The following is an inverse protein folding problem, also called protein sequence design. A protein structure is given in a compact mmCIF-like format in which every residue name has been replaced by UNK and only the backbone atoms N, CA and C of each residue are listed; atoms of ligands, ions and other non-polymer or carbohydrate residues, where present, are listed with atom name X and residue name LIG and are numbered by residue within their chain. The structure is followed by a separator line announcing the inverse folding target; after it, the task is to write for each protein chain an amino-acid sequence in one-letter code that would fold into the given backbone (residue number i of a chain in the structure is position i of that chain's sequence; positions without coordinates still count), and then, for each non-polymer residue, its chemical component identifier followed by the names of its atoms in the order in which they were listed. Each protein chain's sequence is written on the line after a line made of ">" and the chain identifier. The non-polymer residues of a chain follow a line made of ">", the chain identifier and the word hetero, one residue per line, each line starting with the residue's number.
data_IF_589889277102
#
_entry.id   IF_589889277102
#
_cell.length_a   1.000
_cell.length_b   1.000
_cell.length_c   1.000
_cell.angle_alpha   90.00
_cell.angle_beta   90.00
_cell.angle_gamma   90.00
#
_symmetry.space_group_name_H-M   'P 1'
#
loop_
_entity.id
_entity.type
_entity.pdbx_description
1 polymer ?
#
# COMPACT_ATOMS: atom_id res chain seq x y z
N UNK A 1 -18.98 36.37 4.73
CA UNK A 1 -19.01 35.21 5.28
C UNK A 1 -18.54 33.88 4.57
N UNK A 2 -18.00 33.10 4.70
CA UNK A 2 -18.24 31.56 4.76
C UNK A 2 -16.44 31.02 4.38
N UNK A 3 -16.34 31.19 6.37
CA UNK A 3 -15.05 30.06 7.08
C UNK A 3 -14.42 29.27 6.47
N UNK A 4 -13.18 28.68 4.81
CA UNK A 4 -13.78 27.94 4.94
C UNK A 4 -12.57 26.71 5.66
N UNK A 5 -13.58 26.24 6.71
CA UNK A 5 -12.60 25.55 7.77
C UNK A 5 -11.97 24.49 7.27
N UNK A 6 -10.49 24.40 7.10
CA UNK A 6 -9.46 23.47 6.23
C UNK A 6 -9.33 22.50 7.76
N UNK A 7 -10.86 21.28 6.66
CA UNK A 7 -10.29 19.79 7.27
C UNK A 7 -9.14 19.53 7.83
N UNK A 8 -8.23 19.61 9.03
CA UNK A 8 -7.67 18.64 9.53
C UNK A 8 -7.78 17.28 9.07
N UNK A 9 -7.42 16.83 8.38
CA UNK A 9 -7.40 15.01 8.11
C UNK A 9 -6.61 14.38 9.40
N UNK A 10 -7.84 14.00 10.39
CA UNK A 10 -7.10 13.38 11.51
C UNK A 10 -5.75 12.05 11.00
N UNK A 11 -4.86 12.51 11.72
CA UNK A 11 -4.10 11.44 11.54
C UNK A 11 -4.29 10.15 12.23
N UNK A 12 -4.63 9.18 11.80
CA UNK A 12 -5.61 7.68 12.56
C UNK A 12 -4.04 7.67 12.86
N UNK A 13 -3.63 7.69 13.93
CA UNK A 13 -2.12 6.95 15.11
C UNK A 13 -2.74 5.81 15.29
N UNK A 14 -2.43 4.69 14.19
CA UNK A 14 -1.74 3.42 14.03
C UNK A 14 -0.51 3.81 14.76
N UNK A 15 -1.03 2.63 15.75
CA UNK A 15 0.22 3.05 17.24
C UNK A 15 1.16 1.14 16.82
N UNK A 16 2.08 2.16 15.91
CA UNK A 16 3.19 0.98 15.53
C UNK A 16 3.54 -0.20 16.23
N UNK A 17 3.36 -1.49 16.07
CA UNK A 17 3.57 -1.60 17.20
C UNK A 17 5.52 -3.57 16.48
N UNK A 18 5.89 -3.34 16.97
CA UNK A 18 6.75 -4.52 16.29
C UNK A 18 5.97 -5.40 16.24
N UNK A 19 5.99 -6.50 15.02
CA UNK A 19 5.68 -7.75 14.98
C UNK A 19 6.42 -9.14 15.54
N UNK A 20 7.78 -8.27 15.68
CA UNK A 20 9.07 -9.99 16.38
C UNK A 20 8.68 -9.60 17.78
N UNK A 21 9.20 -8.00 18.15
CA UNK A 21 8.95 -8.24 20.13
C UNK A 21 7.68 -7.42 20.86
N UNK A 22 7.01 -6.99 20.26
CA UNK A 22 5.93 -6.37 20.47
C UNK A 22 6.11 -4.72 21.05
N UNK A 23 6.92 -4.64 21.09
CA UNK A 23 7.66 -2.96 21.19
C UNK A 23 7.29 -1.68 20.64
N UNK A 24 6.88 -1.42 21.58
CA UNK A 24 6.07 0.22 20.94
C UNK A 24 7.36 1.26 20.30
N UNK A 25 8.42 0.95 20.90
CA UNK A 25 9.91 1.53 20.57
C UNK A 25 10.16 1.33 18.71
N UNK A 26 9.29 2.11 18.52
CA UNK A 26 9.54 1.97 16.89
C UNK A 26 10.05 3.44 16.06
N UNK A 27 11.19 3.17 14.92
CA UNK A 27 11.52 4.73 14.22
C UNK A 27 10.67 4.21 12.66
N UNK A 28 10.27 5.24 12.41
CA UNK A 28 10.32 5.56 10.50
C UNK A 28 11.91 5.39 10.54
N UNK A 29 12.60 4.40 9.61
CA UNK A 29 13.99 4.40 9.26
C UNK A 29 14.21 4.90 7.67
N UNK A 30 14.00 4.18 7.19
CA UNK A 30 13.99 4.37 5.40
C UNK A 30 12.75 4.06 4.50
N UNK A 31 13.20 4.58 3.46
CA UNK A 31 11.68 4.15 2.08
C UNK A 31 12.46 3.18 1.30
N UNK A 32 11.45 2.21 0.71
CA UNK A 32 12.08 0.97 -0.27
C UNK A 32 11.96 1.63 -1.09
N UNK A 33 12.49 2.16 -2.35
CA UNK A 33 11.48 1.98 -3.77
C UNK A 33 11.21 0.90 -4.33
N UNK A 34 10.04 0.80 -5.13
CA UNK A 34 9.78 -0.28 -5.58
C UNK A 34 9.25 0.46 -6.90
N UNK A 35 9.61 -0.66 -7.88
CA UNK A 35 9.09 -0.43 -9.71
C UNK A 35 7.56 -0.24 -9.75
N UNK A 36 6.49 -0.88 -9.45
CA UNK A 36 4.93 -0.48 -9.80
C UNK A 36 4.31 0.24 -8.30
N UNK A 37 4.88 0.55 -6.84
CA UNK A 37 4.46 1.20 -6.17
C UNK A 37 4.74 2.53 -5.85
N UNK A 38 5.85 2.96 -5.92
CA UNK A 38 6.99 3.85 -5.16
C UNK A 38 7.27 3.41 -4.29
N UNK A 39 7.15 4.60 -3.34
CA UNK A 39 8.19 4.46 -2.09
C UNK A 39 7.41 3.56 -0.71
N UNK A 40 7.80 2.74 -0.26
CA UNK A 40 7.48 2.15 0.81
C UNK A 40 8.46 2.25 2.00
N UNK A 41 7.21 2.69 2.75
CA UNK A 41 7.81 2.84 4.27
C UNK A 41 8.54 1.62 4.83
N UNK A 42 9.57 1.37 5.76
CA UNK A 42 10.64 0.73 6.83
C UNK A 42 10.43 1.37 7.69
N UNK A 43 10.71 0.46 8.79
CA UNK A 43 9.92 1.17 10.12
C UNK A 43 11.07 0.00 10.92
N UNK A 44 11.99 0.25 11.87
CA UNK A 44 13.25 -0.19 12.79
C UNK A 44 12.59 -0.02 14.10
N UNK A 45 12.61 -1.63 14.85
CA UNK A 45 12.51 -1.28 16.07
C UNK A 45 13.86 -1.29 17.06
N UNK A 46 13.72 -0.44 17.72
CA UNK A 46 15.19 -0.45 18.59
C UNK A 46 15.39 -1.13 19.81
N UNK A 47 14.38 -1.80 20.42
CA UNK A 47 14.55 -3.07 21.16
C UNK A 47 14.90 -4.18 20.36
N UNK A 48 14.80 -5.11 19.58
CA UNK A 48 15.05 -5.93 18.87
C UNK A 48 15.79 -5.66 17.56
N UNK A 49 16.32 -4.12 17.68
CA UNK A 49 17.02 -3.98 16.09
C UNK A 49 16.46 -4.81 14.88
N UNK A 50 15.13 -5.31 14.74
CA UNK A 50 14.74 -5.85 13.54
C UNK A 50 13.92 -4.84 12.85
N UNK A 51 13.50 -5.11 11.76
CA UNK A 51 13.06 -4.18 10.45
C UNK A 51 12.08 -4.52 9.70
N UNK A 52 11.17 -3.98 9.73
CA UNK A 52 9.31 -4.39 9.17
C UNK A 52 9.13 -3.39 8.41
N UNK A 53 8.07 -3.80 7.75
CA UNK A 53 6.96 -3.13 7.10
C UNK A 53 5.56 -3.27 7.25
N UNK A 54 5.30 -2.05 7.60
CA UNK A 54 3.06 -2.37 7.95
C UNK A 54 2.57 -3.38 6.60
N UNK A 55 1.82 -4.39 7.73
CA UNK A 55 0.85 -4.60 6.88
C UNK A 55 -0.68 -4.10 6.40
N UNK A 56 -0.38 -3.96 5.21
CA UNK A 56 -1.89 -2.36 4.69
C UNK A 56 -2.75 -3.44 4.32
N UNK A 57 -2.49 -4.64 4.17
CA UNK A 57 -3.11 -5.76 3.33
C UNK A 57 -3.33 -6.18 1.83
N UNK A 58 -1.63 -5.54 1.82
CA UNK A 58 -1.16 -5.45 0.23
C UNK A 58 0.28 -5.66 0.73
N UNK A 59 0.83 -6.78 1.62
CA UNK A 59 2.28 -7.00 2.07
C UNK A 59 2.75 -7.90 0.71
N UNK A 60 3.94 -7.43 0.40
CA UNK A 60 4.67 -8.39 -0.69
C UNK A 60 4.13 -8.30 -2.36
N UNK A 61 3.30 -7.92 -2.23
CA UNK A 61 2.07 -7.66 -3.71
C UNK A 61 2.83 -6.90 -4.42
N UNK A 62 3.02 -7.04 -5.87
CA UNK A 62 3.90 -6.20 -6.92
C UNK A 62 3.69 -5.10 -6.95
N UNK A 63 2.57 -4.87 -7.73
CA UNK A 63 1.13 -3.65 -8.15
C UNK A 63 0.83 -2.93 -6.99
N UNK A 64 0.86 -1.51 -7.49
CA UNK A 64 0.05 -0.94 -6.46
C UNK A 64 -1.55 -1.79 -6.21
N UNK A 65 -1.68 -0.99 -4.41
CA UNK A 65 -3.38 -1.76 -4.27
C UNK A 65 -4.54 -1.23 -5.22
N UNK A 66 -4.56 -0.19 -5.47
CA UNK A 66 -5.33 0.17 -6.64
C UNK A 66 -5.91 -0.86 -7.94
N UNK A 67 -4.39 -0.80 -8.55
CA UNK A 67 -4.06 -1.67 -9.86
C UNK A 67 -4.94 -3.17 -9.08
N UNK A 68 -4.34 -3.51 -7.75
CA UNK A 68 -5.00 -5.12 -7.04
C UNK A 68 -6.55 -4.66 -7.06
N UNK A 69 -6.59 -4.11 -6.67
CA UNK A 69 -8.32 -3.91 -5.83
C UNK A 69 -9.44 -3.78 -7.33
N UNK A 70 -8.91 -2.93 -8.02
CA UNK A 70 -9.64 -3.01 -9.82
C UNK A 70 -9.72 -3.94 -10.61
N UNK A 71 -8.82 -5.01 -10.21
CA UNK A 71 -8.80 -6.20 -10.78
C UNK A 71 -9.57 -7.45 -10.21
N UNK A 72 -10.06 -6.92 -8.64
CA UNK A 72 -10.99 -8.43 -8.14
C UNK A 72 -12.33 -7.34 -8.60
N UNK A 73 -12.19 -5.84 -8.32
CA UNK A 73 -13.79 -5.46 -8.47
C UNK A 73 -14.11 -5.76 -9.82
N UNK A 74 -13.45 -6.00 -11.08
CA UNK A 74 -13.55 -6.28 -12.34
C UNK A 74 -14.21 -7.80 -11.85
N UNK A 75 -13.06 -9.15 -11.96
CA UNK A 75 -13.40 -10.17 -11.14
C UNK A 75 -14.71 -10.52 -10.84
N UNK A 76 -15.58 -10.21 -9.88
CA UNK A 76 -16.57 -10.18 -9.14
C UNK A 76 -17.29 -9.60 -9.92
N UNK A 77 -17.35 -8.64 -10.72
CA UNK A 77 -18.62 -8.14 -11.94
C UNK A 77 -18.41 -8.86 -12.63
N UNK A 78 -17.60 -10.34 -13.04
CA UNK A 78 -17.51 -11.21 -13.92
C UNK A 78 -17.10 -11.03 -15.28
N UNK A 79 -16.18 -9.78 -14.81
CA UNK A 79 -15.51 -9.74 -16.12
C UNK A 79 -14.32 -10.84 -16.52
N UNK A 80 -14.12 -11.28 -17.56
CA UNK A 80 -13.05 -12.90 -17.99
C UNK A 80 -11.64 -12.01 -17.47
N UNK A 81 -10.79 -12.68 -17.08
CA UNK A 81 -9.47 -12.34 -16.93
C UNK A 81 -8.74 -12.13 -18.14
N UNK A 82 -9.13 -12.27 -19.25
CA UNK A 82 -8.23 -11.92 -20.85
C UNK A 82 -9.17 -10.39 -20.61
N UNK A 83 -10.59 -10.09 -20.42
CA UNK A 83 -10.88 -9.18 -20.61
C UNK A 83 -10.19 -7.39 -19.13
N UNK A 84 -10.59 -8.39 -18.71
CA UNK A 84 -9.70 -7.45 -17.07
C UNK A 84 -7.79 -7.22 -17.63
N UNK A 85 -7.59 -8.07 -18.24
CA UNK A 85 -5.82 -7.63 -19.19
C UNK A 85 -6.11 -6.81 -20.24
N UNK A 86 -6.73 -6.62 -21.17
CA UNK A 86 -7.12 -5.94 -22.15
C UNK A 86 -7.53 -4.35 -21.15
N UNK A 87 -8.43 -4.76 -20.43
CA UNK A 87 -8.75 -3.15 -19.69
C UNK A 87 -7.64 -2.62 -19.08
N UNK A 88 -6.63 -3.37 -18.08
CA UNK A 88 -5.46 -2.97 -18.14
C UNK A 88 -4.41 -2.71 -18.50
N UNK A 89 -4.62 -3.25 -19.71
CA UNK A 89 -3.60 -2.67 -21.20
C UNK A 89 -3.94 -1.55 -21.66
N UNK A 90 -4.94 -1.07 -21.41
CA UNK A 90 -5.87 -0.04 -22.35
C UNK A 90 -5.81 1.23 -21.07
N UNK A 91 -5.80 1.50 -19.69
CA UNK A 91 -5.56 2.36 -18.60
C UNK A 91 -4.74 2.50 -18.33
N UNK A 92 -3.89 0.91 -18.21
CA UNK A 92 -2.41 0.73 -17.11
C UNK A 92 -1.47 0.29 -17.70
N UNK A 93 -0.92 0.66 -18.98
CA UNK A 93 -0.21 0.32 -19.55
C UNK A 93 1.21 -0.32 -18.84
N UNK A 94 1.71 0.15 -17.89
CA UNK A 94 2.72 -0.36 -17.21
C UNK A 94 2.37 -1.61 -16.65
N UNK A 95 3.47 -3.06 -16.79
CA UNK A 95 2.70 -4.26 -15.96
C UNK A 95 1.58 -4.72 -16.23
N UNK A 96 1.03 -4.68 -17.38
CA UNK A 96 -0.21 -5.24 -17.93
C UNK A 96 0.18 -5.99 -18.99
N UNK A 97 1.10 -6.70 -19.57
CA UNK A 97 1.27 -7.37 -20.44
C UNK A 97 1.50 -8.71 -20.63
N UNK A 98 1.84 -9.34 -19.40
CA UNK A 98 2.31 -10.76 -18.64
C UNK A 98 1.60 -10.84 -17.30
#
# INVERSE_FOLDING_TARGET
>A
MVNRTKQTQDTDDKKIICPYCKSKNVIKWCKRKTENRGFIQRYKCKDCNKCFTINDGFFRMRNAPQKVTCAMDLFYRGVSTRKVQEHFKAFYPHNSDH
#
